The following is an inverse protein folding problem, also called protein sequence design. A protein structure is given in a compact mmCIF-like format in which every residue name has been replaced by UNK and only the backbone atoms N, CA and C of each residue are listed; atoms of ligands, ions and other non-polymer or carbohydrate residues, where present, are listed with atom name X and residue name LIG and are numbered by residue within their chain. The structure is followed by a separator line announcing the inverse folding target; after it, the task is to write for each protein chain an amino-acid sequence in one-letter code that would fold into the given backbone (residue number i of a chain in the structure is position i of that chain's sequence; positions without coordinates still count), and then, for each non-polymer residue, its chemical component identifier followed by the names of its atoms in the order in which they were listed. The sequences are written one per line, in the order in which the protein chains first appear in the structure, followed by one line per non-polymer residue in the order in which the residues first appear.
data_IF_102876051089
#
_entry.id   IF_102876051089
#
_cell.length_a   1.000
_cell.length_b   1.000
_cell.length_c   1.000
_cell.angle_alpha   90.00
_cell.angle_beta   90.00
_cell.angle_gamma   90.00
#
_symmetry.space_group_name_H-M   'P 1'
#
loop_
_entity.id
_entity.type
_entity.pdbx_description
1 polymer ?
#
# COMPACT_ATOMS: atom_id res chain seq x y z
N UNK A 1 0.97 11.67 -24.52
CA UNK A 1 0.71 11.69 -22.79
C UNK A 1 0.84 10.36 -22.37
N UNK A 2 1.47 10.39 -20.74
CA UNK A 2 1.35 8.95 -20.67
C UNK A 2 0.65 9.36 -19.02
N UNK A 3 -0.94 8.95 -19.45
CA UNK A 3 -1.65 8.98 -18.47
C UNK A 3 -1.94 8.08 -17.25
N UNK A 4 -2.06 7.92 -15.93
CA UNK A 4 -2.83 6.72 -15.27
C UNK A 4 -3.98 7.22 -14.50
N UNK A 5 -4.75 6.51 -14.71
CA UNK A 5 -6.23 7.02 -13.87
C UNK A 5 -6.43 5.40 -12.72
N UNK A 6 -6.39 6.22 -11.56
CA UNK A 6 -6.90 5.19 -10.61
C UNK A 6 -7.54 5.42 -9.56
N UNK A 7 -8.86 5.12 -9.23
CA UNK A 7 -9.57 5.67 -7.78
C UNK A 7 -9.81 6.80 -7.82
N UNK A 8 -9.91 7.94 -8.50
CA UNK A 8 -10.69 8.93 -8.64
C UNK A 8 -8.81 9.97 -8.96
N UNK A 9 -7.91 9.22 -8.96
CA UNK A 9 -7.39 10.41 -8.71
C UNK A 9 -6.20 9.81 -10.39
N UNK A 10 -5.74 10.90 -11.34
CA UNK A 10 -5.08 10.80 -12.10
C UNK A 10 -3.57 11.37 -12.09
N UNK A 11 -2.77 10.27 -12.59
CA UNK A 11 -1.40 10.80 -12.46
C UNK A 11 -0.82 11.20 -14.15
N UNK A 12 -0.24 12.25 -14.22
CA UNK A 12 0.60 12.86 -15.48
C UNK A 12 1.46 13.27 -15.25
N UNK A 13 2.16 13.85 -16.20
CA UNK A 13 3.65 14.55 -16.46
C UNK A 13 2.98 16.21 -16.64
N UNK A 14 1.83 16.65 -16.17
CA UNK A 14 1.66 17.63 -16.26
C UNK A 14 1.14 18.32 -14.80
N UNK A 15 0.70 17.65 -14.25
CA UNK A 15 0.52 17.75 -12.76
C UNK A 15 1.24 17.00 -11.63
N UNK A 16 1.67 17.87 -10.62
CA UNK A 16 2.18 17.31 -9.48
C UNK A 16 1.63 16.89 -8.46
N UNK A 17 1.04 15.63 -8.01
CA UNK A 17 0.31 15.14 -7.15
C UNK A 17 1.25 15.26 -5.58
N UNK A 18 0.25 15.49 -4.66
CA UNK A 18 1.08 15.71 -3.33
C UNK A 18 0.67 14.60 -2.30
N UNK A 19 1.81 13.34 -2.35
CA UNK A 19 1.62 12.10 -1.73
C UNK A 19 2.07 12.21 -0.30
N UNK A 20 1.32 12.05 1.26
CA UNK A 20 1.69 12.07 2.48
C UNK A 20 2.21 10.46 3.52
N UNK A 21 2.85 10.22 3.66
CA UNK A 21 3.13 8.70 4.13
C UNK A 21 2.68 8.71 5.54
N UNK A 22 1.93 7.79 5.81
CA UNK A 22 1.14 7.19 6.86
C UNK A 22 2.36 6.08 7.89
N UNK A 23 2.89 6.36 8.84
CA UNK A 23 4.38 5.40 9.06
C UNK A 23 4.10 5.00 10.88
N UNK A 24 2.74 4.49 11.23
CA UNK A 24 2.43 4.65 12.96
C UNK A 24 3.04 3.22 12.78
N UNK A 25 3.30 2.91 14.34
CA UNK A 25 3.62 1.23 14.34
C UNK A 25 2.86 0.24 14.94
N UNK A 26 1.45 0.74 15.29
CA UNK A 26 0.44 -0.08 15.70
C UNK A 26 -0.64 1.05 15.36
N UNK A 27 -1.75 0.42 15.60
CA UNK A 27 -3.00 0.90 14.99
C UNK A 27 -3.56 2.08 15.80
N UNK A 28 -3.00 2.71 17.05
CA UNK A 28 -3.71 3.76 16.84
C UNK A 28 -2.56 4.68 16.70
N UNK A 29 -1.46 5.12 16.31
CA UNK A 29 -0.51 6.06 15.81
C UNK A 29 -1.13 5.72 14.22
N UNK A 30 -1.41 4.96 13.17
CA UNK A 30 -1.92 4.48 12.62
C UNK A 30 -3.43 5.66 11.87
N UNK A 31 -4.19 5.66 13.24
CA UNK A 31 -5.72 6.63 13.45
C UNK A 31 -5.45 7.64 13.48
N UNK A 32 -4.22 7.98 14.25
CA UNK A 32 -3.67 9.32 14.53
C UNK A 32 -3.38 10.37 13.24
N UNK A 33 -2.45 9.95 13.02
CA UNK A 33 -1.87 9.83 11.55
C UNK A 33 -2.75 10.14 10.54
N UNK A 34 -3.90 9.17 10.25
CA UNK A 34 -4.85 9.31 8.99
C UNK A 34 -5.86 10.63 9.81
N UNK A 35 -6.09 10.36 10.62
CA UNK A 35 -7.15 11.81 11.10
C UNK A 35 -5.94 13.06 10.69
N UNK A 36 -4.72 13.02 11.08
CA UNK A 36 -4.37 14.38 11.05
C UNK A 36 -4.31 15.26 9.21
N UNK A 37 -3.85 14.09 8.57
CA UNK A 37 -3.74 13.38 6.96
C UNK A 37 -5.23 14.24 6.35
N UNK A 38 -6.19 13.68 7.12
CA UNK A 38 -7.42 13.91 6.37
C UNK A 38 -7.45 15.55 6.72
N UNK A 39 -7.66 16.04 7.20
CA UNK A 39 -7.57 17.96 7.30
C UNK A 39 -6.34 18.09 6.48
N UNK A 40 -5.44 17.58 6.10
CA UNK A 40 -4.51 17.89 5.05
C UNK A 40 -4.83 18.35 3.35
N UNK A 41 -5.68 17.53 3.17
CA UNK A 41 -6.85 17.03 2.09
C UNK A 41 -5.26 16.28 1.08
N UNK A 42 -4.51 15.40 0.89
CA UNK A 42 -3.29 15.84 0.07
C UNK A 42 -3.88 14.58 -1.03
N UNK A 43 -3.55 14.39 -2.43
CA UNK A 43 -4.18 14.00 -2.97
C UNK A 43 -4.12 12.10 -2.78
N UNK A 44 -3.00 11.46 -2.37
CA UNK A 44 -2.81 9.84 -2.22
C UNK A 44 -2.14 10.21 -1.21
N UNK A 45 -2.37 9.13 -0.30
CA UNK A 45 -1.83 8.66 1.21
C UNK A 45 -1.24 7.39 0.72
N UNK A 46 0.25 7.23 1.41
CA UNK A 46 0.85 5.85 1.12
C UNK A 46 0.77 5.14 2.93
N UNK A 47 0.16 4.30 2.96
CA UNK A 47 0.70 3.39 3.94
C UNK A 47 1.90 2.55 3.55
N UNK A 48 2.88 3.25 5.17
CA UNK A 48 4.41 2.07 4.82
C UNK A 48 4.15 1.44 6.00
N UNK A 49 3.38 -0.05 5.59
CA UNK A 49 2.99 -1.40 6.07
C UNK A 49 4.33 -1.99 6.98
N UNK A 50 5.29 -1.35 6.44
CA UNK A 50 6.43 -2.15 7.03
C UNK A 50 7.13 -1.53 8.28
N UNK A 51 6.48 -0.41 8.90
CA UNK A 51 6.38 -0.09 10.12
C UNK A 51 5.70 -0.36 10.81
N UNK A 52 4.56 -1.28 10.24
CA UNK A 52 3.44 -1.79 11.36
C UNK A 52 4.03 -2.94 12.03
N UNK A 53 3.75 -2.75 13.63
CA UNK A 53 4.49 -4.10 14.30
C UNK A 53 3.57 -4.84 14.97
N UNK A 54 3.35 -5.76 13.49
CA UNK A 54 2.61 -7.19 13.18
C UNK A 54 2.97 -8.40 13.61
N UNK A 55 2.22 -9.71 14.36
CA UNK A 55 3.14 -10.46 14.89
C UNK A 55 2.44 -11.39 13.49
N UNK A 56 3.83 -12.19 13.15
CA UNK A 56 3.97 -13.09 11.63
C UNK A 56 2.81 -12.98 10.58
N UNK A 57 3.29 -11.77 10.58
CA UNK A 57 2.53 -11.27 9.31
C UNK A 57 1.02 -11.05 8.93
N UNK A 58 -0.01 -11.11 10.16
CA UNK A 58 -1.32 -11.33 10.11
C UNK A 58 -1.90 -10.30 9.34
N UNK A 59 -2.78 -11.08 8.32
CA UNK A 59 -3.35 -10.28 6.95
C UNK A 59 -4.82 -9.90 8.00
N UNK A 60 -5.17 -10.18 8.97
CA UNK A 60 -6.57 -9.73 9.41
C UNK A 60 -5.83 -7.96 10.32
N UNK A 61 -4.36 -8.38 10.86
CA UNK A 61 -4.24 -7.05 11.25
C UNK A 61 -3.84 -5.78 10.39
N UNK A 62 -3.52 -6.07 9.24
CA UNK A 62 -3.15 -5.34 8.03
C UNK A 62 -4.57 -4.83 7.15
N UNK A 63 -5.46 -5.68 7.60
CA UNK A 63 -7.15 -5.10 6.80
C UNK A 63 -7.71 -4.29 7.78
N UNK A 64 -7.17 -4.34 9.71
CA UNK A 64 -7.85 -3.36 10.51
C UNK A 64 -6.82 -1.84 10.35
N UNK A 65 -5.62 -1.78 9.95
CA UNK A 65 -4.76 -0.84 9.46
C UNK A 65 -5.41 -0.38 8.12
N UNK A 66 -5.36 -0.92 6.93
CA UNK A 66 -6.64 -0.46 5.45
C UNK A 66 -8.16 0.02 6.29
N UNK A 67 -8.46 -0.57 6.79
CA UNK A 67 -10.01 0.25 7.29
C UNK A 67 -9.84 1.60 8.29
N UNK A 68 -9.07 1.27 9.70
CA UNK A 68 -8.42 2.45 9.88
C UNK A 68 -8.66 3.89 8.98
N UNK A 69 -7.84 3.20 8.19
CA UNK A 69 -7.14 4.55 6.99
C UNK A 69 -8.13 5.13 6.22
N UNK A 70 -8.73 4.46 5.55
CA UNK A 70 -10.02 4.47 4.49
C UNK A 70 -11.11 5.09 5.27
N UNK A 71 -11.61 4.64 6.93
CA UNK A 71 -12.27 5.23 7.66
C UNK A 71 -12.51 6.76 7.91
N UNK A 72 -11.32 7.16 7.97
CA UNK A 72 -11.21 8.64 8.32
C UNK A 72 -10.35 9.29 6.87
N UNK A 73 -9.96 9.08 5.91
CA UNK A 73 -9.67 9.24 4.83
C UNK A 73 -10.39 9.23 3.51
N UNK A 74 -11.50 8.14 3.95
CA UNK A 74 -12.47 8.58 2.80
C UNK A 74 -12.67 8.76 1.49
N UNK A 75 -12.10 9.24 0.62
CA UNK A 75 -11.95 9.55 -0.45
C UNK A 75 -10.38 9.99 -1.05
N UNK A 76 -9.99 9.92 -0.03
CA UNK A 76 -8.28 9.80 -0.61
C UNK A 76 -7.89 8.31 -1.10
N UNK A 77 -7.36 7.80 -1.83
CA UNK A 77 -6.99 6.96 -2.55
C UNK A 77 -5.71 6.33 -1.84
N UNK A 78 -5.39 5.18 -1.30
CA UNK A 78 -4.31 4.85 -0.69
C UNK A 78 -3.28 4.01 -1.83
N UNK A 79 -2.12 4.25 -1.45
CA UNK A 79 -0.53 3.68 -2.20
C UNK A 79 -0.42 2.58 -0.66
N UNK A 80 -0.66 1.11 -1.30
CA UNK A 80 0.26 0.45 -0.14
C UNK A 80 1.19 0.44 -0.82
N UNK A 81 2.61 0.12 0.35
CA UNK A 81 3.60 -0.19 -0.06
C UNK A 81 4.65 -0.63 1.41
N UNK A 82 4.98 -2.23 0.67
CA UNK A 82 5.86 -2.96 2.14
C UNK A 82 7.74 -2.76 1.55
N UNK A 83 8.00 -1.73 2.13
CA UNK A 83 9.54 -1.32 1.76
C UNK A 83 10.28 -2.65 3.13
N UNK A 84 10.59 -3.42 1.60
CA UNK A 84 11.88 -4.69 2.88
C UNK A 84 13.12 -3.78 3.04
N UNK A 85 13.42 -4.16 4.44
CA UNK A 85 15.27 -3.59 4.89
C UNK A 85 16.28 -4.12 3.34
N UNK A 86 16.23 -4.85 2.84
CA UNK A 86 16.72 -4.70 1.38
C UNK A 86 16.60 -3.50 0.62
N UNK A 87 15.55 -2.90 0.62
CA UNK A 87 15.59 -1.57 -0.34
C UNK A 87 15.31 -0.73 0.82
N UNK A 88 16.37 -0.71 1.94
CA UNK A 88 15.79 0.80 3.14
C UNK A 88 14.58 0.93 3.08
N UNK A 89 13.79 -0.46 3.68
CA UNK A 89 12.52 -0.56 4.45
C UNK A 89 13.24 -0.94 6.15
N UNK A 90 12.23 -0.90 7.14
CA UNK A 90 12.26 -1.11 8.96
C UNK A 90 12.45 -2.68 8.70
N UNK A 91 11.82 -3.56 7.54
CA UNK A 91 11.64 -4.95 8.12
C UNK A 91 11.93 -5.47 7.10
N UNK A 92 12.85 -6.80 7.55
CA UNK A 92 12.95 -7.91 6.77
C UNK A 92 11.83 -8.99 6.41
N UNK A 93 11.51 -9.55 5.61
CA UNK A 93 10.04 -10.14 5.14
C UNK A 93 10.76 -11.03 3.97
N UNK A 94 10.12 -12.68 4.23
CA UNK A 94 10.61 -13.62 3.12
C UNK A 94 9.18 -13.49 2.00
N UNK A 95 10.35 -13.73 0.87
CA UNK A 95 9.19 -13.75 -0.60
C UNK A 95 7.67 -14.30 -0.54
N UNK A 96 7.66 -15.21 -0.03
CA UNK A 96 6.14 -15.63 0.21
C UNK A 96 5.50 -15.30 0.71
N UNK A 97 5.45 -14.31 2.14
CA UNK A 97 4.68 -13.34 2.64
C UNK A 97 4.44 -12.10 2.22
N UNK A 98 5.68 -12.21 1.67
CA UNK A 98 5.50 -10.46 0.95
C UNK A 98 4.30 -10.99 -0.19
N UNK A 99 4.57 -11.18 -0.91
CA UNK A 99 3.91 -11.86 -1.90
C UNK A 99 2.17 -12.27 -1.45
N UNK A 100 1.93 -13.22 -0.67
CA UNK A 100 0.94 -13.36 0.38
C UNK A 100 0.10 -12.04 0.72
N UNK A 101 0.96 -10.86 0.99
CA UNK A 101 0.16 -10.03 1.77
C UNK A 101 -0.15 -8.86 0.43
N UNK A 102 0.78 -8.77 -0.29
CA UNK A 102 0.52 -7.93 -1.51
C UNK A 102 -0.75 -8.55 -2.38
N UNK A 103 -0.69 -9.85 -2.59
CA UNK A 103 -2.01 -10.09 -3.33
C UNK A 103 -3.06 -10.27 -2.36
N UNK A 104 -3.43 -10.33 -0.88
CA UNK A 104 -4.40 -10.41 -0.32
C UNK A 104 -5.05 -9.00 -0.17
N UNK A 105 -3.70 -7.84 -0.05
CA UNK A 105 -4.45 -6.61 -0.19
C UNK A 105 -4.78 -6.17 -1.27
N UNK A 106 -4.38 -6.74 -2.53
CA UNK A 106 -5.10 -6.39 -4.13
C UNK A 106 -6.54 -7.08 -3.71
N UNK A 107 -6.65 -8.13 -3.25
CA UNK A 107 -8.25 -8.65 -3.43
C UNK A 107 -9.01 -8.16 -2.49
N UNK A 108 -8.93 -7.03 -1.66
CA UNK A 108 -9.52 -5.95 -1.07
C UNK A 108 -9.24 -4.63 -1.13
N UNK A 109 -8.41 -4.74 -2.20
CA UNK A 109 -8.66 -2.94 -2.27
C UNK A 109 -9.77 -2.14 -3.05
N UNK A 110 -10.81 -2.72 -3.21
CA UNK A 110 -11.52 -2.25 -3.67
C UNK A 110 -12.51 -1.74 -2.53
N UNK A 111 -12.80 -2.37 -1.80
CA UNK A 111 -13.28 -2.47 -0.24
C UNK A 111 -12.55 -0.62 0.42
N UNK A 112 -11.29 -0.94 0.67
CA UNK A 112 -10.84 0.02 1.20
C UNK A 112 -10.09 0.94 0.60
N UNK A 113 -10.32 1.41 -0.64
CA UNK A 113 -9.42 2.64 -1.49
C UNK A 113 -8.51 2.37 -1.89
N UNK A 114 -7.13 1.07 -2.26
CA UNK A 114 -6.41 1.11 -2.57
C UNK A 114 -6.07 1.15 -3.89
N UNK A 115 -5.63 2.27 -4.50
CA UNK A 115 -5.82 2.04 -6.05
C UNK A 115 -4.23 1.45 -6.45
N UNK A 116 -3.09 1.84 -5.50
CA UNK A 116 -1.63 1.06 -6.15
C UNK A 116 -1.28 0.80 -5.36
N UNK A 117 -0.39 -0.57 -5.68
CA UNK A 117 0.55 -1.70 -4.53
C UNK A 117 1.66 -1.37 -5.28
N UNK A 118 2.81 -0.99 -4.25
CA UNK A 118 4.48 -0.73 -4.62
C UNK A 118 4.97 -2.09 -4.61
N UNK A 119 5.08 -2.68 -5.71
CA UNK A 119 5.83 -3.96 -5.75
C UNK A 119 7.36 -4.19 -5.83
N UNK A 120 8.34 -4.50 -4.98
CA UNK A 120 9.60 -4.22 -5.40
C UNK A 120 9.81 -5.74 -6.10
N UNK A 121 11.07 -4.89 -6.76
CA UNK A 121 11.72 -6.28 -8.15
C UNK A 121 12.91 -7.24 -7.05
N UNK A 122 12.62 -8.26 -7.15
CA UNK A 122 13.16 -8.91 -6.60
C UNK A 122 14.18 -9.75 -7.89
N UNK A 123 15.72 -10.12 -7.64
CA UNK A 123 16.79 -10.20 -8.36
C UNK A 123 16.61 -11.80 -8.37
N UNK A 124 16.91 -12.74 -9.07
CA UNK A 124 17.21 -13.68 -8.81
C UNK A 124 16.26 -14.96 -8.88
N UNK A 125 15.86 -15.93 -7.64
CA UNK A 125 15.35 -16.75 -7.97
C UNK A 125 13.47 -16.32 -7.68
N UNK A 126 13.75 -15.47 -7.03
CA UNK A 126 12.49 -15.12 -6.81
C UNK A 126 12.16 -14.28 -7.44
N UNK A 127 12.23 -14.15 -8.67
CA UNK A 127 11.59 -13.06 -10.00
C UNK A 127 10.35 -14.02 -10.43
N UNK A 128 10.61 -15.30 -10.39
CA UNK A 128 9.42 -15.86 -10.93
C UNK A 128 8.03 -15.40 -10.67
N UNK A 129 8.40 -15.51 -8.56
CA UNK A 129 7.18 -15.34 -7.52
C UNK A 129 6.77 -13.46 -7.76
N UNK A 130 7.63 -12.70 -7.93
CA UNK A 130 6.95 -11.74 -8.34
C UNK A 130 6.44 -11.23 -9.63
N UNK A 131 7.08 -12.08 -10.52
CA UNK A 131 6.01 -12.02 -11.71
C UNK A 131 4.75 -12.59 -11.60
N UNK A 132 4.23 -13.93 -11.17
CA UNK A 132 3.14 -14.28 -10.98
C UNK A 132 2.15 -13.09 -10.13
N UNK A 133 2.98 -12.73 -9.06
CA UNK A 133 2.32 -11.72 -8.15
C UNK A 133 1.48 -10.70 -8.79
N UNK A 134 2.48 -10.23 -9.69
CA UNK A 134 2.27 -8.75 -10.51
C UNK A 134 0.91 -9.29 -11.88
N UNK A 135 1.19 -10.37 -12.00
CA UNK A 135 0.02 -11.05 -13.05
C UNK A 135 -1.33 -11.15 -12.23
N UNK A 136 -1.34 -11.44 -10.49
CA UNK A 136 -2.45 -11.96 -9.96
C UNK A 136 -3.10 -10.22 -9.30
N UNK A 137 -2.20 -9.31 -9.32
CA UNK A 137 -2.77 -8.26 -8.66
C UNK A 137 -3.18 -7.33 -9.99
N UNK A 138 -2.67 -7.57 -11.45
CA UNK A 138 -3.27 -7.00 -12.07
C UNK A 138 -4.58 -7.15 -12.64
N UNK A 139 -5.00 -8.68 -12.23
CA UNK A 139 -6.68 -9.27 -12.25
C UNK A 139 -7.63 -8.59 -11.14
N UNK A 140 -7.24 -8.26 -10.40
CA UNK A 140 -7.91 -7.04 -9.04
C UNK A 140 -8.35 -6.00 -9.71
N UNK A 141 -7.84 -5.52 -10.78
CA UNK A 141 -7.47 -3.48 -11.02
C UNK A 141 -6.90 -3.03 -10.43
N UNK A 142 -6.54 -2.83 -9.47
CA UNK A 142 -5.36 -1.91 -8.78
C UNK A 142 -4.44 -1.75 -9.69
N UNK A 143 -3.40 -0.66 -9.33
CA UNK A 143 -2.53 -0.48 -10.27
C UNK A 143 -1.16 -0.86 -9.71
#
# INVERSE_FOLDING_TARGET
MKTLECRGITLSDKQTKICVPITGTDLEEIKEQAEKIANMNPDVVEWRADFYDVKDNDETEFEQCLKAINDNLKKIPIIYTYRTSNEGGEKSIDVDDYCRLCKYVSEISEKYNVAMIDVELYENKDRKDIGKLLLDIKSTGVK
#
